data_IF_146005804037
#
_entry.id   IF_146005804037
#
_cell.length_a   1.000
_cell.length_b   1.000
_cell.length_c   1.000
_cell.angle_alpha   90.00
_cell.angle_beta   90.00
_cell.angle_gamma   90.00
#
_symmetry.space_group_name_H-M   'P 1'
#
loop_
_entity.id
_entity.type
_entity.pdbx_description
1 polymer ?
#
# COMPACT_ATOMS: atom_id res chain seq x y z
N UNK A 1 -3.85 16.26 9.04
CA UNK A 1 -2.78 16.82 8.67
C UNK A 1 -1.42 15.19 8.38
N UNK A 2 -0.76 15.79 8.10
CA UNK A 2 0.13 15.06 7.47
C UNK A 2 1.39 14.40 8.30
N UNK A 3 1.88 13.45 8.79
CA UNK A 3 2.87 12.58 9.68
C UNK A 3 3.90 12.19 8.91
N UNK A 4 5.52 12.41 8.91
CA UNK A 4 6.38 11.64 8.02
C UNK A 4 7.12 11.10 8.83
N UNK A 5 7.51 9.67 9.34
CA UNK A 5 8.82 9.53 10.21
C UNK A 5 9.71 8.79 8.71
N UNK A 6 10.66 9.72 9.42
CA UNK A 6 12.06 9.13 8.48
C UNK A 6 13.20 8.52 9.13
N UNK A 7 14.05 8.45 7.91
CA UNK A 7 16.07 7.98 8.72
C UNK A 7 16.32 8.57 9.54
N UNK A 8 16.17 10.34 10.02
CA UNK A 8 16.38 10.62 11.44
C UNK A 8 16.07 10.28 12.54
N UNK A 9 14.84 9.37 12.50
CA UNK A 9 14.50 8.39 13.44
C UNK A 9 14.88 6.79 13.72
N UNK A 10 15.51 6.37 12.93
CA UNK A 10 16.01 4.59 12.72
C UNK A 10 16.46 4.46 14.26
N UNK A 11 17.95 5.43 14.79
CA UNK A 11 18.39 5.03 15.97
C UNK A 11 17.72 5.69 17.28
N UNK A 12 16.78 6.21 17.07
CA UNK A 12 15.58 7.11 18.12
C UNK A 12 14.28 6.01 18.18
N UNK A 13 13.83 5.39 17.30
CA UNK A 13 12.86 4.47 17.31
C UNK A 13 13.45 3.49 18.45
N UNK A 14 14.54 2.88 18.43
CA UNK A 14 14.61 2.69 19.85
C UNK A 14 14.48 2.38 21.40
N UNK A 15 13.93 4.35 21.19
CA UNK A 15 13.13 4.97 22.03
C UNK A 15 12.05 5.00 21.89
N UNK A 16 11.23 4.62 22.00
CA UNK A 16 9.49 4.26 21.74
C UNK A 16 8.52 5.45 22.64
N UNK A 17 9.72 6.45 23.21
CA UNK A 17 8.53 7.25 23.72
C UNK A 17 8.60 8.93 22.95
N UNK A 18 9.20 9.13 22.93
CA UNK A 18 9.53 10.19 21.82
C UNK A 18 8.58 10.69 20.55
N UNK A 19 8.41 9.50 19.77
CA UNK A 19 7.42 8.98 18.52
C UNK A 19 6.16 9.19 18.84
N UNK A 20 5.82 8.48 20.14
CA UNK A 20 4.61 8.49 21.10
C UNK A 20 4.54 9.82 21.34
N UNK A 21 4.68 10.58 22.39
CA UNK A 21 4.96 11.74 22.55
C UNK A 21 4.47 13.02 21.78
N UNK A 22 4.68 12.95 20.44
CA UNK A 22 4.57 13.76 19.47
C UNK A 22 3.43 13.65 18.66
N UNK A 23 3.12 12.39 18.40
CA UNK A 23 1.49 11.84 18.13
C UNK A 23 0.62 12.57 19.24
N UNK A 24 0.79 11.92 20.55
CA UNK A 24 -0.13 12.69 21.09
C UNK A 24 -0.12 14.39 21.50
N UNK A 25 0.55 15.03 21.42
CA UNK A 25 1.06 16.08 21.72
C UNK A 25 0.05 16.67 20.21
N UNK A 26 0.48 16.61 18.88
CA UNK A 26 0.08 16.85 17.58
C UNK A 26 -1.81 16.49 17.80
N UNK A 27 -2.57 15.11 18.37
CA UNK A 27 -3.86 14.53 18.39
C UNK A 27 -4.48 15.60 19.25
N UNK A 28 -3.86 16.35 20.56
CA UNK A 28 -4.45 17.29 21.29
C UNK A 28 -5.18 18.65 19.92
N UNK A 29 -4.39 19.34 19.18
CA UNK A 29 -4.69 20.00 18.51
C UNK A 29 -5.61 19.42 16.67
N UNK A 30 -4.88 18.61 16.71
CA UNK A 30 -5.37 17.96 15.14
C UNK A 30 -5.57 16.48 14.98
N UNK A 31 -6.09 16.28 13.92
CA UNK A 31 -6.18 14.71 13.64
C UNK A 31 -5.25 14.21 12.79
N UNK A 32 -4.63 13.50 12.82
CA UNK A 32 -3.33 12.69 11.62
C UNK A 32 -4.38 12.00 10.57
N UNK A 33 -4.15 12.44 8.92
CA UNK A 33 -4.98 11.71 8.21
C UNK A 33 -3.98 10.99 7.27
N UNK A 34 -3.11 11.12 7.37
CA UNK A 34 -1.91 10.87 6.34
C UNK A 34 -0.55 10.42 7.36
N UNK A 35 -0.25 9.46 7.04
CA UNK A 35 0.63 9.01 7.43
C UNK A 35 1.68 8.63 6.51
N UNK A 36 2.81 9.07 6.69
CA UNK A 36 4.14 8.75 5.54
C UNK A 36 5.51 8.30 6.09
N UNK A 37 5.97 6.49 5.86
CA UNK A 37 6.53 5.77 6.76
C UNK A 37 7.96 5.89 5.67
N UNK A 38 9.06 7.13 5.53
CA UNK A 38 9.98 7.13 4.68
C UNK A 38 11.53 6.50 5.16
N UNK A 39 11.26 5.13 5.72
CA UNK A 39 12.06 4.36 6.31
C UNK A 39 11.69 2.65 6.18
N UNK A 40 12.80 2.07 6.39
CA UNK A 40 12.09 0.51 6.68
C UNK A 40 11.18 0.39 7.88
N UNK A 41 10.08 -0.38 7.86
CA UNK A 41 9.28 -0.70 8.88
C UNK A 41 8.88 -2.36 8.81
N UNK A 42 8.52 -2.71 10.36
CA UNK A 42 8.72 -4.28 10.39
C UNK A 42 7.09 -3.92 11.32
N UNK A 43 6.36 -4.98 10.84
CA UNK A 43 4.62 -5.58 11.40
C UNK A 43 4.87 -4.64 13.07
N UNK A 44 5.51 -5.25 14.14
CA UNK A 44 5.15 -4.86 15.29
C UNK A 44 5.49 -3.23 15.24
N UNK A 45 5.71 -2.29 14.75
CA UNK A 45 6.09 -1.30 14.54
C UNK A 45 5.49 -0.30 14.01
N UNK A 46 4.87 -1.03 12.94
CA UNK A 46 3.79 -0.36 11.99
C UNK A 46 2.26 -0.94 12.87
N UNK A 47 2.08 -1.98 13.69
CA UNK A 47 0.80 -2.06 14.41
C UNK A 47 0.68 -0.97 15.59
N UNK A 48 1.94 -0.55 16.16
CA UNK A 48 2.10 -0.19 17.60
C UNK A 48 1.62 1.58 16.77
N UNK A 49 2.55 2.06 15.65
CA UNK A 49 1.77 3.36 15.07
C UNK A 49 0.53 3.94 14.66
N UNK A 50 -0.06 2.39 14.00
CA UNK A 50 -1.12 2.64 13.23
C UNK A 50 -2.41 2.53 14.38
N UNK A 51 -2.12 2.07 16.12
CA UNK A 51 -2.98 1.77 17.24
C UNK A 51 -3.10 3.36 17.65
N UNK A 52 -1.89 4.42 17.42
CA UNK A 52 -2.32 5.57 17.97
C UNK A 52 -2.73 6.86 16.80
N UNK A 53 -3.54 6.24 15.62
CA UNK A 53 -3.98 7.07 14.66
C UNK A 53 -5.14 6.88 14.27
N UNK A 54 -5.92 6.73 14.80
CA UNK A 54 -7.90 5.97 14.97
C UNK A 54 -8.24 6.45 13.57
N UNK A 55 -8.01 7.76 12.98
CA UNK A 55 -8.16 8.38 11.61
C UNK A 55 -7.73 8.47 10.29
N UNK A 56 -6.72 7.75 10.12
CA UNK A 56 -5.52 7.54 9.27
C UNK A 56 -6.51 6.89 7.96
N UNK A 57 -6.38 7.58 7.11
CA UNK A 57 -7.08 7.32 5.74
C UNK A 57 -6.40 6.77 4.80
N UNK A 58 -4.95 7.69 4.24
CA UNK A 58 -3.53 7.31 4.20
C UNK A 58 -2.69 6.54 4.56
N UNK A 59 -2.34 6.19 4.21
CA UNK A 59 -0.83 5.43 4.41
C UNK A 59 0.60 5.04 3.16
N UNK A 60 1.28 5.86 3.35
CA UNK A 60 2.65 5.78 2.44
C UNK A 60 3.68 4.71 3.51
N UNK A 61 3.94 3.84 2.66
CA UNK A 61 5.26 2.93 3.52
C UNK A 61 6.47 3.05 1.80
N UNK A 62 7.21 3.52 2.53
CA UNK A 62 8.94 3.50 2.30
C UNK A 62 9.34 1.52 1.50
N UNK A 63 9.61 1.05 2.66
CA UNK A 63 9.76 -0.55 2.24
C UNK A 63 9.29 -1.05 3.57
N UNK A 64 8.68 -2.33 3.30
CA UNK A 64 8.33 -3.30 4.58
C UNK A 64 9.52 -4.48 4.76
N UNK A 65 9.46 -4.45 5.85
CA UNK A 65 10.51 -6.15 6.06
C UNK A 65 9.89 -7.00 6.65
N UNK A 66 9.57 -7.97 6.13
CA UNK A 66 9.12 -9.27 6.42
C UNK A 66 10.13 -9.71 7.89
N UNK A 67 10.52 -9.27 8.73
CA UNK A 67 11.09 -9.92 9.86
C UNK A 67 10.73 -11.56 10.65
N UNK A 68 10.22 -12.13 10.07
CA UNK A 68 9.73 -13.37 10.33
C UNK A 68 10.69 -14.33 10.05
N UNK A 69 11.69 -15.42 10.91
CA UNK A 69 11.87 -16.64 10.92
C UNK A 69 10.81 -17.18 10.15
N UNK A 70 11.09 -18.30 8.52
CA UNK A 70 9.78 -18.58 8.04
C UNK A 70 8.39 -18.71 8.89
N UNK A 71 8.03 -17.51 8.04
CA UNK A 71 5.93 -17.33 8.60
C UNK A 71 6.42 -15.99 9.58
N UNK A 72 5.68 -15.16 9.72
CA UNK A 72 5.16 -13.93 11.20
C UNK A 72 4.25 -14.64 11.67
N UNK A 73 4.48 -14.64 12.70
CA UNK A 73 3.50 -15.30 13.83
C UNK A 73 1.91 -14.74 13.41
N UNK A 74 1.02 -15.81 13.10
CA UNK A 74 -0.41 -15.63 12.61
C UNK A 74 -1.08 -14.68 13.49
N UNK A 75 -0.68 -14.65 14.79
CA UNK A 75 -1.27 -13.33 15.69
C UNK A 75 -0.62 -12.14 15.69
N UNK A 76 0.83 -11.79 15.21
CA UNK A 76 0.68 -10.68 14.79
C UNK A 76 0.15 -9.93 13.20
N UNK A 77 -0.29 -10.67 12.58
CA UNK A 77 -0.94 -10.63 11.12
C UNK A 77 -2.46 -10.11 11.67
N UNK A 78 -3.05 -11.14 12.16
CA UNK A 78 -4.16 -10.75 12.98
C UNK A 78 -4.57 -9.56 13.35
N UNK A 79 -3.47 -9.61 14.67
CA UNK A 79 -3.57 -8.36 14.94
C UNK A 79 -3.33 -6.71 13.99
N UNK A 80 -2.48 -6.78 13.04
CA UNK A 80 -2.45 -5.75 12.18
C UNK A 80 -4.16 -5.50 11.80
N UNK A 81 -4.03 -6.97 10.80
CA UNK A 81 -5.90 -6.81 10.53
C UNK A 81 -6.71 -6.10 10.85
N UNK A 82 -7.07 -6.65 11.96
CA UNK A 82 -8.06 -6.21 13.22
C UNK A 82 -7.87 -5.03 13.53
N UNK A 83 -6.33 -4.18 13.68
CA UNK A 83 -6.11 -2.69 13.93
C UNK A 83 -6.61 -1.61 12.52
N UNK A 84 -5.89 -2.41 11.45
CA UNK A 84 -6.42 -1.78 10.25
C UNK A 84 -8.02 -1.61 9.52
N UNK A 85 -8.40 -2.99 9.93
CA UNK A 85 -10.04 -2.77 9.98
C UNK A 85 -10.30 -1.54 11.07
N UNK A 86 -10.10 -1.19 12.10
CA UNK A 86 -10.33 -0.25 12.84
C UNK A 86 -9.74 1.26 12.46
N UNK A 87 -9.40 1.52 11.87
CA UNK A 87 -8.33 2.79 11.24
C UNK A 87 -9.09 3.18 9.77
N UNK A 88 -10.43 2.54 9.12
CA UNK A 88 -10.42 2.73 7.80
C UNK A 88 -9.24 3.61 7.12
N UNK A 89 -8.74 2.63 6.72
CA UNK A 89 -7.38 3.63 5.87
C UNK A 89 -7.60 2.86 4.56
N UNK A 90 -7.95 3.75 3.73
CA UNK A 90 -8.90 3.83 2.57
C UNK A 90 -7.90 3.54 1.21
N UNK A 91 -6.67 4.27 1.35
CA UNK A 91 -5.50 4.57 0.28
C UNK A 91 -4.24 4.32 1.11
N UNK A 92 -3.42 3.46 0.08
CA UNK A 92 -2.28 2.74 0.38
C UNK A 92 -1.35 2.78 -0.73
N UNK A 93 0.04 3.36 -0.25
CA UNK A 93 0.72 3.89 -1.11
C UNK A 93 2.33 2.73 -0.63
N UNK A 94 2.81 2.60 -2.09
CA UNK A 94 3.85 1.66 -2.00
C UNK A 94 4.98 2.31 -2.51
N UNK A 95 5.93 2.79 -1.91
CA UNK A 95 6.67 3.99 -2.27
C UNK A 95 8.14 2.98 -2.98
N UNK A 96 8.74 1.63 -2.36
CA UNK A 96 9.90 1.17 -2.69
C UNK A 96 9.23 -0.33 -3.78
N UNK A 97 9.86 -0.79 -4.80
CA UNK A 97 9.57 -1.77 -4.99
C UNK A 97 9.05 -2.71 -4.14
N UNK A 98 7.82 -3.82 -4.33
CA UNK A 98 7.35 -4.66 -4.11
C UNK A 98 7.06 -5.30 -4.85
N UNK A 99 7.03 -6.74 -4.58
CA UNK A 99 6.85 -8.14 -5.24
C UNK A 99 5.41 -8.33 -5.06
N UNK A 100 5.01 -8.85 -5.69
CA UNK A 100 4.00 -9.08 -5.89
C UNK A 100 3.03 -10.24 -4.66
N UNK A 101 3.65 -11.15 -4.21
CA UNK A 101 3.30 -11.85 -2.97
C UNK A 101 2.84 -10.42 -1.14
N UNK A 102 4.33 -9.59 -1.78
CA UNK A 102 4.15 -8.06 -1.10
C UNK A 102 3.12 -7.25 -0.62
N UNK A 103 2.68 -7.21 -2.30
CA UNK A 103 1.53 -6.31 -2.26
C UNK A 103 -0.33 -7.30 -1.98
N UNK A 104 -0.15 -8.73 -2.56
CA UNK A 104 -0.93 -9.64 -1.68
C UNK A 104 -1.27 -10.00 -0.19
N UNK A 105 0.19 -9.35 0.32
CA UNK A 105 0.14 -9.23 1.83
C UNK A 105 -0.76 -8.04 1.99
N UNK A 106 -0.31 -7.07 1.61
CA UNK A 106 -0.94 -5.84 1.92
C UNK A 106 -2.67 -6.07 1.47
N UNK A 107 -2.81 -6.41 0.37
CA UNK A 107 -4.15 -6.20 0.11
C UNK A 107 -4.67 -7.42 0.76
N UNK A 108 -4.16 -8.19 1.51
CA UNK A 108 -5.34 -9.33 2.64
C UNK A 108 -5.48 -8.98 3.76
N UNK A 109 -4.46 -7.72 4.31
CA UNK A 109 -4.51 -6.85 5.93
C UNK A 109 -5.55 -5.42 5.67
N UNK A 110 -4.93 -5.14 4.22
CA UNK A 110 -6.03 -3.77 4.33
C UNK A 110 -7.14 -3.79 3.56
N UNK A 111 -7.93 -4.57 4.39
CA UNK A 111 -9.09 -4.59 3.82
C UNK A 111 -10.52 -3.65 3.32
N UNK A 112 -10.08 -2.48 3.40
CA UNK A 112 -10.64 -1.48 3.41
C UNK A 112 -10.22 -0.58 2.26
N UNK A 113 -9.03 -0.86 1.73
CA UNK A 113 -8.31 -0.09 0.48
C UNK A 113 -9.35 -0.30 -0.93
N UNK A 114 -9.29 1.18 -1.33
CA UNK A 114 -10.06 1.47 -2.57
C UNK A 114 -9.44 2.25 -3.34
N UNK A 115 -7.81 2.65 -2.64
CA UNK A 115 -7.09 3.00 -3.85
C UNK A 115 -6.03 2.48 -3.64
N UNK A 116 -5.03 1.72 -4.58
CA UNK A 116 -3.40 1.11 -4.22
C UNK A 116 -2.59 2.29 -5.23
N UNK A 117 -2.08 2.53 -4.48
CA UNK A 117 -0.64 2.98 -5.50
C UNK A 117 0.60 1.94 -5.25
N UNK A 118 1.49 2.15 -6.60
CA UNK A 118 2.49 1.00 -6.52
C UNK A 118 3.69 1.43 -7.41
N UNK A 119 5.19 1.91 -6.54
CA UNK A 119 5.91 2.10 -7.24
C UNK A 119 6.59 0.90 -8.02
N UNK A 120 7.26 0.85 -9.13
CA UNK A 120 8.10 -0.19 -9.52
C UNK A 120 8.99 0.09 -10.55
N UNK A 121 10.23 -0.95 -10.70
CA UNK A 121 10.98 -0.87 -11.03
C UNK A 121 10.80 -0.87 -12.94
N UNK A 122 11.95 -0.55 -13.27
CA UNK A 122 11.91 -0.41 -14.85
C UNK A 122 12.27 -1.55 -15.65
N UNK A 123 12.45 -2.56 -14.71
CA UNK A 123 12.74 -3.95 -15.05
C UNK A 123 11.87 -4.57 -15.15
N UNK A 124 10.80 -4.35 -14.44
CA UNK A 124 9.15 -5.43 -14.36
C UNK A 124 8.63 -5.44 -16.06
N UNK A 125 8.59 -6.93 -15.55
CA UNK A 125 7.51 -7.06 -16.72
C UNK A 125 6.15 -7.15 -16.70
N UNK A 126 5.90 -5.40 -16.83
CA UNK A 126 5.00 -4.97 -16.42
C UNK A 126 3.87 -5.66 -16.69
N UNK A 127 3.59 -6.29 -17.77
CA UNK A 127 2.12 -7.15 -18.26
C UNK A 127 2.13 -8.26 -17.42
N UNK A 128 2.99 -9.04 -17.18
CA UNK A 128 2.68 -10.16 -16.30
C UNK A 128 2.72 -9.85 -14.99
N UNK A 129 3.13 -8.83 -14.76
CA UNK A 129 2.81 -8.03 -13.15
C UNK A 129 1.06 -7.67 -12.64
N UNK A 130 0.92 -6.91 -13.95
CA UNK A 130 -0.52 -6.36 -14.05
C UNK A 130 -1.58 -7.27 -14.02
N UNK A 131 -1.49 -8.51 -14.89
CA UNK A 131 -1.80 -10.00 -14.92
C UNK A 131 -2.05 -10.32 -13.10
N UNK A 132 -1.22 -10.69 -13.08
CA UNK A 132 -0.85 -11.23 -11.65
C UNK A 132 -1.84 -10.41 -10.60
N UNK A 133 -1.68 -9.30 -10.27
CA UNK A 133 -2.89 -8.25 -9.68
C UNK A 133 -3.87 -8.70 -9.95
N UNK A 134 -4.87 -8.36 -10.92
CA UNK A 134 -5.64 -8.58 -11.59
C UNK A 134 -6.22 -9.67 -11.15
N UNK A 135 -5.13 -11.14 -11.39
CA UNK A 135 -6.21 -12.62 -11.25
C UNK A 135 -6.68 -12.18 -9.47
N UNK A 136 -5.60 -12.10 -9.27
CA UNK A 136 -5.67 -12.16 -7.76
C UNK A 136 -6.82 -11.24 -7.41
N UNK A 137 -7.01 -9.59 -7.56
CA UNK A 137 -8.43 -9.38 -7.62
C UNK A 137 -9.82 -9.82 -7.96
N UNK A 138 -9.48 -10.51 -8.98
CA UNK A 138 -10.69 -11.78 -9.23
C UNK A 138 -11.68 -12.49 -8.39
N UNK A 139 -9.98 -13.53 -7.71
CA UNK A 139 -10.59 -14.40 -7.08
C UNK A 139 -10.58 -13.62 -5.79
N UNK A 140 -10.78 -12.36 -5.46
CA UNK A 140 -11.32 -11.82 -4.35
C UNK A 140 -12.58 -11.25 -4.72
N UNK A 141 -13.71 -12.33 -4.58
CA UNK A 141 -14.99 -11.66 -4.53
C UNK A 141 -15.84 -10.64 -3.96
N UNK A 142 -15.08 -9.87 -3.28
CA UNK A 142 -15.52 -8.18 -2.56
C UNK A 142 -14.65 -7.62 -2.21
N UNK A 143 -13.37 -7.46 -3.09
CA UNK A 143 -12.31 -6.58 -3.12
C UNK A 143 -13.58 -4.77 -3.06
N UNK A 144 -12.83 -4.42 -2.00
CA UNK A 144 -13.66 -2.75 -2.44
C UNK A 144 -12.51 -1.65 -3.35
N UNK A 145 -11.62 -1.94 -3.92
CA UNK A 145 -10.48 -1.42 -4.54
C UNK A 145 -11.15 -1.33 -5.53
N UNK A 146 -11.43 0.03 -6.29
CA UNK A 146 -11.75 1.07 -7.15
C UNK A 146 -10.78 1.90 -7.95
N UNK A 147 -9.63 1.68 -7.37
CA UNK A 147 -8.42 2.70 -7.70
C UNK A 147 -7.19 1.70 -7.65
N UNK A 148 -6.55 1.68 -8.68
CA UNK A 148 -4.67 0.69 -8.86
C UNK A 148 -4.08 1.57 -10.10
N UNK A 149 -3.25 2.42 -8.97
CA UNK A 149 -1.95 3.05 -9.72
C UNK A 149 -1.33 2.17 -9.78
N UNK A 150 0.05 2.81 -10.99
CA UNK A 150 1.42 2.07 -10.82
C UNK A 150 2.01 3.27 -11.81
N UNK A 151 3.18 3.28 -10.43
CA UNK A 151 4.37 4.52 -10.90
C UNK A 151 5.45 3.75 -11.76
N UNK A 152 5.53 4.36 -13.01
CA UNK A 152 6.95 3.93 -13.52
C UNK A 152 7.17 4.82 -14.27
N UNK A 153 8.72 5.09 -14.23
CA UNK A 153 9.46 5.79 -14.48
C UNK A 153 9.33 5.89 -15.87
N UNK A 154 9.42 5.27 -16.84
CA UNK A 154 8.94 5.09 -18.27
C UNK A 154 8.11 4.57 -18.77
N UNK A 155 6.48 5.15 -18.16
CA UNK A 155 5.45 4.51 -18.58
C UNK A 155 5.24 5.44 -19.96
N UNK A 156 4.62 4.76 -20.61
CA UNK A 156 4.44 5.47 -22.26
C UNK A 156 3.32 5.24 -22.38
N UNK A 157 2.23 5.28 -23.69
CA UNK A 157 1.29 4.71 -24.37
C UNK A 157 1.25 3.39 -24.85
N UNK A 158 2.25 3.18 -24.88
CA UNK A 158 2.44 1.79 -26.01
C UNK A 158 2.09 0.66 -24.95
N UNK A 159 2.63 0.89 -23.16
CA UNK A 159 2.58 0.07 -22.29
C UNK A 159 1.00 -0.49 -21.98
N UNK A 160 0.58 0.93 -21.85
CA UNK A 160 -0.59 1.09 -21.68
C UNK A 160 -1.99 0.44 -22.84
N UNK A 161 -1.19 0.53 -24.16
CA UNK A 161 -2.29 -0.29 -25.28
C UNK A 161 -1.69 -1.64 -24.95
N UNK A 162 -0.84 -2.16 -24.23
CA UNK A 162 -0.62 -3.56 -24.15
C UNK A 162 -1.10 -3.95 -23.06
N UNK A 163 -1.50 -3.51 -22.04
CA UNK A 163 -1.82 -3.81 -20.57
C UNK A 163 -3.28 -3.87 -20.98
N UNK A 164 -3.73 -2.96 -21.72
CA UNK A 164 -5.52 -3.24 -22.24
C UNK A 164 -5.75 -4.50 -23.10
N UNK A 165 -4.79 -4.36 -24.00
CA UNK A 165 -5.10 -6.05 -25.14
C UNK A 165 -4.74 -7.38 -24.08
N UNK A 166 -4.27 -7.09 -23.29
CA UNK A 166 -3.91 -8.20 -22.25
C UNK A 166 -5.51 -8.41 -21.41
N UNK A 167 -5.52 -7.09 -20.64
CA UNK A 167 -6.62 -7.40 -19.90
C UNK A 167 -7.90 -7.80 -20.66
N UNK A 168 -7.86 -7.22 -21.79
CA UNK A 168 -9.44 -7.69 -22.68
C UNK A 168 -9.45 -8.94 -23.71
N UNK A 169 -8.05 -9.48 -23.54
CA UNK A 169 -7.92 -10.77 -24.28
C UNK A 169 -7.72 -12.02 -22.83
N UNK A 170 -7.70 -11.47 -21.53
CA UNK A 170 -8.02 -12.69 -20.93
C UNK A 170 -8.94 -12.29 -19.96
N UNK A 171 -10.16 -11.53 -20.41
CA UNK A 171 -11.30 -11.33 -19.80
C UNK A 171 -11.02 -10.85 -18.28
N UNK A 172 -9.93 -10.37 -17.58
CA UNK A 172 -9.42 -9.89 -16.78
C UNK A 172 -10.44 -9.36 -15.59
N UNK A 173 -11.12 -7.98 -15.73
CA UNK A 173 -11.57 -7.26 -15.94
C UNK A 173 -13.05 -6.82 -16.34
N UNK A 174 -14.04 -6.36 -16.07
CA UNK A 174 -15.27 -5.94 -16.27
C UNK A 174 -15.59 -4.40 -16.01
N UNK A 175 -15.47 -3.62 -16.80
CA UNK A 175 -16.14 -2.23 -16.72
C UNK A 175 -14.95 -1.57 -16.23
N UNK A 176 -13.59 -0.82 -16.85
CA UNK A 176 -12.83 -0.45 -16.33
C UNK A 176 -12.01 1.15 -17.80
N UNK A 177 -11.93 1.64 -16.51
CA UNK A 177 -10.96 2.49 -17.78
C UNK A 177 -9.27 2.45 -17.37
N UNK A 178 -8.38 2.50 -18.14
CA UNK A 178 -7.10 2.68 -18.05
C UNK A 178 -6.98 3.56 -19.15
N UNK A 179 -5.85 4.42 -18.24
CA UNK A 179 -4.99 6.23 -18.86
C UNK A 179 -3.33 6.01 -18.18
N UNK A 180 -2.72 7.03 -19.07
CA UNK A 180 -1.91 6.72 -18.21
C UNK A 180 -1.82 8.71 -17.70
N UNK A 181 -0.82 8.85 -16.83
CA UNK A 181 -1.33 10.47 -16.18
C UNK A 181 0.69 10.29 -15.85
N UNK A 182 1.40 11.01 -16.65
CA UNK A 182 3.04 11.50 -16.47
C UNK A 182 3.37 9.87 -16.49
N UNK A 183 3.75 9.70 -15.63
CA UNK A 183 4.98 8.25 -14.93
C UNK A 183 4.10 7.36 -14.53
N UNK A 184 2.88 7.31 -14.52
CA UNK A 184 1.78 6.70 -13.96
C UNK A 184 0.64 5.66 -14.90
N UNK A 185 0.65 4.84 -14.93
CA UNK A 185 -0.84 4.24 -15.09
C UNK A 185 -2.18 3.73 -14.31
N UNK A 186 -2.83 4.08 -14.65
CA UNK A 186 -3.85 4.42 -13.65
C UNK A 186 -4.79 3.36 -14.59
N UNK A 187 -5.85 1.88 -13.46
CA UNK A 187 -6.50 1.19 -13.76
C UNK A 187 -8.12 1.48 -12.42
N UNK A 188 -8.85 1.80 -12.98
CA UNK A 188 -9.87 2.64 -12.53
C UNK A 188 -11.18 1.93 -12.94
N UNK A 189 -11.98 1.34 -11.68
CA UNK A 189 -13.35 0.69 -11.85
C UNK A 189 -14.40 1.87 -12.05
N UNK A 190 -15.29 1.44 -12.63
CA UNK A 190 -16.37 2.26 -13.28
C UNK A 190 -18.09 1.94 -11.80
#
# INVERSE_FOLDING_TARGET
MRLVLSYAYQEKWCKSLTVKYYIHHVLTITHIYHLDIACQIIIDKLSNVLQMLPKLDLLEIYRFLYTGSDDPLFEDIQSLSDLVAKNRITKLYLKTVFLAEEIYFFMEIFQCINQLTVKLMQSVDMESFVRDILLYLMMKANSPLQFLCFCLEMADDLMVQKIKIMIDNENLLFDFNIKRVMNEIHLQWN
#
